data_IF_263478507201
#
_entry.id   IF_263478507201
#
_cell.length_a   1.000
_cell.length_b   1.000
_cell.length_c   1.000
_cell.angle_alpha   90.00
_cell.angle_beta   90.00
_cell.angle_gamma   90.00
#
_symmetry.space_group_name_H-M   'P 1'
#
loop_
_entity.id
_entity.type
_entity.pdbx_description
1 polymer ?
#
# COMPACT_ATOMS: atom_id res chain seq x y z
N UNK A 1 15.05 99.20 92.17
CA UNK A 1 15.56 97.31 92.00
C UNK A 1 14.74 96.61 91.37
N UNK A 2 13.47 96.53 91.65
CA UNK A 2 12.27 95.69 91.33
C UNK A 2 11.97 95.80 90.14
N UNK A 3 11.41 96.66 89.59
CA UNK A 3 10.58 97.24 88.20
C UNK A 3 12.07 97.04 86.89
N UNK A 4 13.09 97.01 86.98
CA UNK A 4 14.05 96.61 85.89
C UNK A 4 14.16 95.15 85.79
N UNK A 5 14.20 94.26 86.80
CA UNK A 5 14.12 92.98 86.69
C UNK A 5 12.84 92.32 85.96
N UNK A 6 11.52 92.67 86.16
CA UNK A 6 10.32 92.54 85.49
C UNK A 6 10.30 92.56 84.23
N UNK A 7 10.98 93.79 83.47
CA UNK A 7 11.28 94.38 82.12
C UNK A 7 11.94 93.46 81.22
N UNK A 8 13.40 93.10 82.22
CA UNK A 8 14.21 92.40 81.89
C UNK A 8 13.84 90.57 81.31
N UNK A 9 13.15 89.96 82.81
CA UNK A 9 12.36 88.99 82.47
C UNK A 9 11.20 89.05 81.45
N UNK A 10 10.46 89.80 81.06
CA UNK A 10 9.34 89.83 80.26
C UNK A 10 10.19 89.83 78.27
N UNK A 11 10.93 90.57 78.59
CA UNK A 11 12.18 90.87 77.23
C UNK A 11 12.02 89.59 77.05
N UNK A 12 13.08 88.72 78.03
CA UNK A 12 13.47 87.10 77.78
C UNK A 12 12.67 86.19 77.57
N UNK A 13 11.33 86.55 77.88
CA UNK A 13 10.04 85.41 77.19
C UNK A 13 9.57 85.91 76.26
N UNK A 14 9.40 86.90 75.75
CA UNK A 14 9.33 87.52 74.49
C UNK A 14 10.47 86.41 73.21
N UNK A 15 11.57 86.63 73.35
CA UNK A 15 12.60 86.76 72.40
C UNK A 15 12.62 85.06 72.86
N UNK A 16 12.01 84.31 73.51
CA UNK A 16 12.42 82.51 73.92
C UNK A 16 10.75 82.22 72.69
N UNK A 17 9.69 83.04 72.77
CA UNK A 17 8.76 82.68 72.10
C UNK A 17 8.76 82.92 70.57
N UNK A 18 9.43 83.68 70.22
CA UNK A 18 10.01 83.70 68.76
C UNK A 18 10.78 82.62 68.32
N UNK A 19 11.71 82.36 69.01
CA UNK A 19 12.74 81.14 68.51
C UNK A 19 12.30 79.94 68.74
N UNK A 20 11.16 79.62 69.71
CA UNK A 20 10.62 78.59 69.71
C UNK A 20 9.36 78.39 68.28
N UNK A 21 8.81 79.54 68.02
CA UNK A 21 7.69 79.71 66.85
C UNK A 21 8.72 79.27 65.62
N UNK A 22 9.96 80.25 65.48
CA UNK A 22 10.39 79.58 64.06
C UNK A 22 10.96 78.16 64.10
N UNK A 23 11.59 77.60 64.87
CA UNK A 23 11.95 76.29 64.74
C UNK A 23 10.49 75.25 64.52
N UNK A 24 9.49 75.39 65.19
CA UNK A 24 8.08 74.86 64.71
C UNK A 24 8.02 74.96 63.60
N UNK A 25 8.14 76.12 62.55
CA UNK A 25 7.69 76.43 61.29
C UNK A 25 8.80 76.05 60.36
N UNK A 26 9.87 76.25 60.89
CA UNK A 26 11.50 74.92 59.80
C UNK A 26 11.36 73.95 60.24
N UNK A 27 10.71 73.20 61.02
CA UNK A 27 10.28 71.97 60.76
C UNK A 27 9.11 71.58 60.58
N UNK A 28 8.45 72.24 59.42
CA UNK A 28 7.30 71.58 58.87
C UNK A 28 7.89 71.27 57.27
N UNK A 29 8.34 70.10 57.22
CA UNK A 29 8.52 69.51 55.94
C UNK A 29 7.44 69.00 55.31
N UNK A 30 6.75 69.72 54.05
CA UNK A 30 5.70 69.30 53.08
C UNK A 30 6.73 68.51 51.62
N UNK A 31 6.58 67.44 52.10
CA UNK A 31 6.87 66.70 50.51
C UNK A 31 5.55 66.29 50.30
N UNK A 32 5.57 66.77 49.05
CA UNK A 32 4.06 66.55 48.33
C UNK A 32 4.41 65.54 47.51
N UNK A 33 3.90 64.12 48.05
CA UNK A 33 3.81 62.83 46.61
C UNK A 33 3.51 62.75 45.45
N UNK A 34 4.71 62.74 44.73
CA UNK A 34 4.67 62.81 43.34
C UNK A 34 3.69 61.62 42.91
N UNK A 35 2.46 61.63 42.21
CA UNK A 35 1.83 60.97 41.35
C UNK A 35 2.39 59.80 40.64
N UNK A 36 2.73 59.10 41.09
CA UNK A 36 2.95 57.44 39.93
C UNK A 36 1.98 57.28 38.54
N UNK A 37 2.67 57.64 37.44
CA UNK A 37 2.20 56.83 36.48
C UNK A 37 2.13 55.78 36.17
N UNK A 38 0.36 54.95 36.52
CA UNK A 38 0.30 53.86 36.45
C UNK A 38 0.03 53.24 35.17
N UNK A 39 1.09 52.18 34.65
CA UNK A 39 1.26 52.22 32.98
C UNK A 39 0.38 50.81 33.35
N UNK A 40 -0.84 50.68 32.81
CA UNK A 40 -1.15 49.08 32.27
C UNK A 40 -0.67 48.54 31.86
N UNK A 41 0.48 47.41 31.85
CA UNK A 41 0.91 46.34 31.35
C UNK A 41 -0.19 45.65 30.56
N UNK A 42 -0.09 45.55 29.05
CA UNK A 42 -1.35 44.48 28.77
C UNK A 42 -0.55 43.05 28.22
N UNK A 43 -0.37 42.36 27.99
CA UNK A 43 0.20 40.71 27.29
C UNK A 43 0.06 40.70 26.27
N UNK A 44 0.48 41.15 25.14
CA UNK A 44 0.21 40.35 23.72
C UNK A 44 1.05 39.69 23.30
N UNK A 45 0.55 39.19 21.97
CA UNK A 45 1.18 37.95 20.95
C UNK A 45 1.21 38.22 19.85
N UNK A 46 2.43 38.15 19.28
CA UNK A 46 2.12 38.77 17.80
C UNK A 46 2.37 37.25 17.15
N UNK A 47 0.94 37.88 16.49
CA UNK A 47 0.23 36.70 15.32
C UNK A 47 1.41 36.93 14.09
N UNK A 48 1.70 35.29 14.12
CA UNK A 48 2.43 35.12 12.22
C UNK A 48 1.50 34.13 11.49
N UNK A 49 1.60 34.36 10.52
CA UNK A 49 0.79 33.95 9.49
C UNK A 49 1.34 32.67 8.65
N UNK A 50 0.90 31.28 8.94
CA UNK A 50 1.18 30.14 8.35
C UNK A 50 0.03 29.18 7.81
N UNK A 51 0.84 29.05 6.50
CA UNK A 51 -0.59 27.55 6.17
C UNK A 51 -0.27 26.59 7.25
N UNK A 52 -1.66 26.40 7.49
CA UNK A 52 -2.27 25.15 8.16
C UNK A 52 -2.68 24.22 7.35
N UNK A 53 -1.95 22.83 7.25
CA UNK A 53 -2.93 21.87 6.38
C UNK A 53 -3.96 21.35 7.00
N UNK A 54 -4.82 21.13 6.52
CA UNK A 54 -5.96 20.36 6.89
C UNK A 54 -5.79 18.77 6.34
N UNK A 55 -5.57 17.83 7.31
CA UNK A 55 -5.25 16.54 7.21
C UNK A 55 -7.00 16.15 7.18
N UNK A 56 -7.39 15.50 6.57
CA UNK A 56 -8.56 14.38 6.59
C UNK A 56 -8.32 13.42 6.93
N UNK A 57 -8.37 12.40 8.01
CA UNK A 57 -7.86 11.08 8.36
C UNK A 57 -8.75 10.01 7.71
N UNK A 58 -8.43 9.19 6.64
CA UNK A 58 -9.72 8.04 6.00
C UNK A 58 -9.03 7.11 6.75
N UNK A 59 -10.39 6.24 7.18
CA UNK A 59 -10.14 4.57 7.83
C UNK A 59 -10.89 4.05 6.37
N UNK A 60 -10.19 2.60 6.59
CA UNK A 60 -10.81 1.48 5.07
C UNK A 60 -10.29 0.66 5.70
N UNK A 61 -10.84 -0.57 4.90
CA UNK A 61 -10.20 -1.97 4.91
C UNK A 61 -8.49 -2.60 3.76
N UNK A 62 -8.00 -2.92 3.99
CA UNK A 62 -6.49 -3.48 3.71
C UNK A 62 -7.04 -4.79 2.90
N UNK A 63 -6.80 -4.92 1.77
CA UNK A 63 -6.51 -5.79 0.75
C UNK A 63 -5.39 -6.19 -0.11
N UNK A 64 -5.26 -7.50 -0.07
CA UNK A 64 -3.97 -7.61 -0.71
C UNK A 64 -3.01 -7.00 -2.24
N UNK A 65 -2.55 -6.86 -2.53
CA UNK A 65 -2.28 -6.03 -3.84
C UNK A 65 -2.71 -6.94 -4.79
N UNK A 66 -2.09 -7.98 -4.64
CA UNK A 66 -2.52 -8.95 -5.36
C UNK A 66 -2.82 -10.40 -4.88
N UNK A 67 -4.03 -10.60 -5.20
CA UNK A 67 -5.17 -11.97 -4.65
C UNK A 67 -5.29 -13.08 -6.26
N UNK A 68 -4.53 -14.17 -5.57
CA UNK A 68 -4.50 -15.18 -6.92
C UNK A 68 -5.20 -16.51 -6.02
N UNK A 69 -6.11 -16.94 -7.07
CA UNK A 69 -6.47 -18.33 -6.79
C UNK A 69 -5.95 -19.24 -7.94
N UNK A 70 -5.41 -20.55 -7.19
CA UNK A 70 -4.92 -20.68 -7.18
C UNK A 70 -5.76 -22.55 -7.73
N UNK A 71 -5.75 -23.33 -8.88
CA UNK A 71 -6.50 -24.05 -9.65
C UNK A 71 -5.66 -25.29 -10.10
N UNK A 72 -5.56 -26.62 -9.99
CA UNK A 72 -5.17 -27.59 -11.01
C UNK A 72 -5.55 -27.81 -11.91
N UNK A 73 -4.57 -27.79 -13.04
CA UNK A 73 -4.51 -27.88 -14.21
C UNK A 73 -5.02 -29.47 -14.12
N UNK A 74 -4.79 -30.44 -13.69
CA UNK A 74 -4.77 -31.73 -13.66
C UNK A 74 -5.72 -32.19 -12.55
N UNK A 75 -6.68 -33.26 -12.94
CA UNK A 75 -6.98 -33.90 -11.77
C UNK A 75 -6.02 -35.62 -11.73
N UNK A 76 -6.47 -35.46 -10.15
CA UNK A 76 -5.09 -36.57 -9.72
C UNK A 76 -5.10 -36.97 -8.10
N UNK A 77 -4.29 -37.93 -7.44
CA UNK A 77 -4.34 -37.46 -6.29
C UNK A 77 -3.33 -37.04 -5.62
N UNK A 78 -3.75 -35.87 -4.35
CA UNK A 78 -2.66 -35.74 -3.69
C UNK A 78 -1.09 -36.36 -3.13
N UNK A 79 -0.23 -35.67 -3.32
CA UNK A 79 1.31 -36.15 -2.78
C UNK A 79 1.64 -35.46 -2.47
N UNK A 80 1.96 -35.41 -0.84
CA UNK A 80 2.28 -34.28 0.09
C UNK A 80 3.88 -34.09 -0.31
N UNK A 81 3.70 -32.70 0.36
CA UNK A 81 5.22 -32.23 0.05
C UNK A 81 5.79 -31.65 1.02
N UNK A 82 7.30 -31.65 0.92
CA UNK A 82 7.78 -30.77 2.36
C UNK A 82 7.02 -29.97 2.86
N UNK A 83 6.13 -29.25 2.37
CA UNK A 83 5.49 -27.69 3.65
C UNK A 83 4.16 -28.73 3.48
N UNK A 84 3.43 -28.54 4.86
CA UNK A 84 2.20 -28.32 4.83
C UNK A 84 1.10 -28.05 4.42
N UNK A 85 0.62 -28.07 3.05
CA UNK A 85 -0.76 -27.49 2.62
C UNK A 85 -2.02 -27.06 3.69
N UNK A 86 -1.81 -25.81 4.42
CA UNK A 86 -2.21 -25.47 5.44
C UNK A 86 -2.85 -23.44 5.11
N UNK A 87 -3.78 -22.79 5.38
CA UNK A 87 -3.79 -21.54 5.27
C UNK A 87 -2.29 -20.73 6.69
N UNK A 88 -2.20 -20.00 5.87
CA UNK A 88 -0.50 -19.00 6.45
C UNK A 88 0.33 -19.47 6.25
N UNK A 89 0.85 -20.68 5.34
CA UNK A 89 1.81 -20.60 4.93
C UNK A 89 2.73 -19.47 3.93
N UNK A 90 3.53 -19.91 3.92
CA UNK A 90 4.90 -18.57 3.08
C UNK A 90 5.17 -20.07 1.89
N UNK A 91 5.09 -19.15 0.12
CA UNK A 91 5.73 -19.98 -0.70
C UNK A 91 6.70 -18.75 -1.37
N UNK A 92 7.76 -18.97 -1.69
CA UNK A 92 9.00 -18.91 -2.61
C UNK A 92 8.20 -18.87 -4.01
N UNK A 93 8.87 -17.75 -5.01
CA UNK A 93 8.43 -18.33 -6.70
C UNK A 93 9.09 -19.11 -7.12
N UNK A 94 8.60 -20.36 -7.64
CA UNK A 94 8.74 -21.79 -7.98
C UNK A 94 8.64 -22.37 -6.93
N UNK A 95 8.27 -22.65 -5.94
CA UNK A 95 8.46 -23.72 -4.99
C UNK A 95 6.90 -24.00 -5.44
N UNK A 96 7.07 -25.40 -5.09
CA UNK A 96 6.07 -26.79 -5.13
C UNK A 96 5.21 -26.25 -4.31
N UNK A 97 3.91 -26.39 -4.35
CA UNK A 97 2.69 -26.07 -3.45
C UNK A 97 2.23 -27.08 -3.06
N UNK A 98 1.71 -27.87 -3.97
CA UNK A 98 1.03 -28.95 -4.53
C UNK A 98 1.47 -29.87 -5.53
N UNK A 99 2.35 -31.54 -5.42
CA UNK A 99 1.91 -32.28 -5.75
C UNK A 99 0.95 -32.83 -6.49
N UNK A 100 0.42 -33.33 -7.73
CA UNK A 100 -0.62 -33.86 -7.86
C UNK A 100 -0.22 -35.57 -8.79
N UNK A 101 -0.71 -36.49 -8.58
CA UNK A 101 -0.46 -38.04 -9.25
C UNK A 101 -1.02 -37.89 -10.19
N UNK A 102 -0.52 -37.61 -11.84
CA UNK A 102 -1.19 -37.00 -12.60
C UNK A 102 -1.49 -38.27 -13.56
N UNK A 103 -1.10 -39.79 -13.16
CA UNK A 103 -0.66 -41.06 -13.91
C UNK A 103 -2.25 -41.19 -14.64
N UNK A 104 -2.93 -41.56 -13.99
CA UNK A 104 -4.26 -41.50 -15.16
C UNK A 104 -4.99 -40.40 -15.95
N UNK A 105 -4.60 -38.79 -15.87
CA UNK A 105 -4.58 -37.87 -16.49
C UNK A 105 -3.52 -38.31 -17.88
N UNK A 106 -2.61 -38.62 -17.25
CA UNK A 106 -1.27 -39.43 -18.37
C UNK A 106 -1.93 -40.37 -19.17
N UNK A 107 -2.60 -40.93 -18.80
CA UNK A 107 -3.27 -42.37 -19.60
C UNK A 107 -4.30 -42.33 -20.07
N UNK A 108 -4.93 -40.73 -19.73
CA UNK A 108 -5.72 -40.53 -21.04
C UNK A 108 -5.52 -39.94 -21.86
N UNK A 109 -4.27 -38.35 -21.84
CA UNK A 109 -3.43 -38.43 -22.74
C UNK A 109 -3.06 -39.34 -23.73
N UNK A 110 -2.46 -40.83 -23.29
CA UNK A 110 -1.66 -41.61 -24.27
C UNK A 110 -2.91 -41.97 -25.13
N UNK A 111 -4.12 -42.54 -24.32
CA UNK A 111 -5.76 -42.93 -25.18
C UNK A 111 -5.75 -42.14 -26.00
N UNK A 112 -6.06 -40.88 -25.97
CA UNK A 112 -6.58 -39.94 -27.23
C UNK A 112 -5.64 -39.71 -27.70
N UNK A 113 -4.02 -39.90 -27.85
CA UNK A 113 -2.85 -40.40 -28.97
C UNK A 113 -3.24 -40.81 -29.66
N UNK A 114 -3.22 -42.25 -29.16
CA UNK A 114 -3.49 -43.29 -30.17
C UNK A 114 -4.58 -43.40 -30.93
N UNK A 115 -5.85 -43.02 -30.59
CA UNK A 115 -7.09 -42.59 -30.90
C UNK A 115 -7.02 -41.98 -32.23
N UNK A 116 -6.15 -40.54 -32.08
CA UNK A 116 -5.48 -39.31 -33.21
C UNK A 116 -5.18 -40.30 -34.12
N UNK A 117 -4.13 -40.95 -33.93
CA UNK A 117 -2.90 -42.00 -34.82
C UNK A 117 -3.91 -42.73 -35.36
N UNK A 118 -4.71 -43.46 -35.10
CA UNK A 118 -5.09 -44.57 -35.52
C UNK A 118 -6.45 -44.02 -36.38
N UNK A 119 -6.59 -42.93 -36.26
CA UNK A 119 -7.72 -42.02 -37.25
C UNK A 119 -7.03 -41.73 -38.53
N UNK A 120 -5.87 -40.73 -38.09
CA UNK A 120 -5.19 -40.13 -39.08
C UNK A 120 -4.95 -41.91 -40.03
N UNK A 121 -3.79 -42.63 -39.51
CA UNK A 121 -3.69 -43.79 -40.14
C UNK A 121 -4.63 -44.30 -41.18
N UNK A 122 -6.00 -44.24 -40.65
CA UNK A 122 -7.02 -44.80 -41.36
C UNK A 122 -7.43 -44.14 -42.41
N UNK A 123 -7.11 -42.59 -42.65
CA UNK A 123 -7.59 -41.69 -43.83
C UNK A 123 -6.35 -41.88 -44.63
N UNK A 124 -5.04 -42.48 -44.54
CA UNK A 124 -4.00 -42.18 -45.54
C UNK A 124 -4.35 -43.06 -46.19
N UNK A 125 -4.74 -43.91 -46.79
CA UNK A 125 -5.08 -44.60 -47.69
C UNK A 125 -5.97 -43.82 -49.01
N UNK A 126 -7.13 -42.96 -48.72
CA UNK A 126 -7.94 -42.37 -48.66
C UNK A 126 -7.48 -40.98 -49.60
N UNK A 127 -6.36 -40.23 -48.89
CA UNK A 127 -5.87 -39.31 -48.64
C UNK A 127 -4.72 -39.68 -49.92
N UNK A 128 -4.11 -40.89 -49.97
CA UNK A 128 -3.45 -41.34 -51.04
C UNK A 128 -4.15 -41.00 -52.79
N UNK A 129 -5.22 -41.96 -52.37
CA UNK A 129 -6.08 -42.19 -53.87
C UNK A 129 -6.51 -40.63 -54.08
N UNK A 130 -7.27 -40.07 -53.38
CA UNK A 130 -8.31 -38.97 -53.59
C UNK A 130 -7.39 -37.38 -53.91
N UNK A 131 -6.39 -37.08 -52.75
CA UNK A 131 -5.61 -36.34 -53.01
C UNK A 131 -4.40 -35.97 -52.74
N UNK A 132 -3.68 -36.80 -53.84
CA UNK A 132 -2.00 -37.35 -53.69
C UNK A 132 -1.05 -36.05 -53.32
N UNK A 133 -1.72 -34.80 -53.38
CA UNK A 133 -0.53 -33.31 -53.43
C UNK A 133 -0.88 -32.99 -51.65
N UNK A 134 -1.75 -33.68 -50.98
CA UNK A 134 -1.72 -32.99 -49.49
C UNK A 134 -1.05 -34.66 -48.99
N UNK A 135 -0.40 -35.54 -49.43
CA UNK A 135 -0.73 -37.26 -49.00
C UNK A 135 0.85 -36.90 -48.03
N UNK A 136 1.85 -36.46 -48.83
CA UNK A 136 3.35 -36.38 -48.46
C UNK A 136 3.69 -35.45 -46.95
N UNK A 137 2.36 -34.58 -47.16
CA UNK A 137 2.52 -33.48 -45.70
C UNK A 137 1.84 -33.94 -44.29
N UNK A 138 0.94 -35.22 -44.58
CA UNK A 138 0.30 -35.93 -43.90
C UNK A 138 1.00 -37.46 -43.35
N UNK A 139 1.92 -37.57 -44.10
CA UNK A 139 2.69 -38.72 -44.25
C UNK A 139 4.27 -38.53 -43.38
N UNK A 140 4.41 -36.95 -43.66
CA UNK A 140 5.48 -36.65 -42.70
C UNK A 140 5.22 -36.65 -41.41
N UNK A 141 4.02 -35.74 -41.42
CA UNK A 141 3.25 -35.98 -39.57
C UNK A 141 3.14 -37.13 -38.88
N UNK A 142 2.97 -38.15 -40.04
CA UNK A 142 3.01 -39.41 -38.85
C UNK A 142 4.20 -40.43 -38.88
N UNK A 143 5.08 -39.84 -39.93
CA UNK A 143 6.38 -40.20 -39.56
C UNK A 143 7.19 -39.70 -37.87
N UNK A 144 6.58 -38.62 -38.01
CA UNK A 144 7.25 -37.83 -37.02
C UNK A 144 6.50 -37.93 -35.32
N UNK A 145 5.38 -38.57 -35.67
CA UNK A 145 4.17 -39.40 -34.42
C UNK A 145 5.42 -39.94 -33.46
N UNK A 146 5.74 -39.11 -32.65
CA UNK A 146 6.08 -39.94 -31.09
C UNK A 146 5.33 -40.37 -30.00
N UNK A 147 4.39 -41.68 -29.63
CA UNK A 147 3.82 -41.59 -28.58
C UNK A 147 3.93 -41.11 -27.09
N UNK A 148 5.98 -41.12 -27.51
CA UNK A 148 6.40 -40.67 -25.96
C UNK A 148 6.42 -39.31 -25.35
N UNK A 149 6.42 -38.12 -26.61
CA UNK A 149 6.79 -37.40 -26.62
C UNK A 149 5.46 -36.22 -26.76
N UNK A 150 5.21 -34.75 -26.51
CA UNK A 150 4.47 -34.21 -26.64
C UNK A 150 3.60 -34.16 -28.50
N UNK A 151 2.55 -34.26 -28.39
CA UNK A 151 1.87 -33.92 -29.82
C UNK A 151 2.37 -32.78 -30.99
N UNK A 152 2.57 -32.96 -32.03
CA UNK A 152 2.99 -32.28 -32.94
C UNK A 152 2.00 -31.40 -33.17
N UNK A 153 1.90 -30.10 -33.63
CA UNK A 153 0.99 -29.37 -34.01
C UNK A 153 0.40 -30.15 -35.29
N UNK A 154 -0.88 -29.82 -35.48
CA UNK A 154 -1.44 -29.97 -36.84
C UNK A 154 -0.73 -29.42 -37.94
N UNK A 155 -0.60 -30.25 -39.38
CA UNK A 155 -0.38 -29.60 -40.05
C UNK A 155 -0.98 -28.16 -40.97
N UNK A 156 -0.63 -26.81 -41.04
CA UNK A 156 -1.78 -26.03 -41.42
C UNK A 156 -2.29 -26.50 -42.79
N UNK A 157 -3.62 -26.53 -42.24
CA UNK A 157 -4.79 -26.83 -43.62
C UNK A 157 -4.67 -25.38 -44.89
N UNK A 158 -4.07 -25.84 -45.60
CA UNK A 158 -4.34 -24.50 -46.89
C UNK A 158 -5.52 -24.56 -47.77
N UNK A 159 -6.48 -25.92 -47.44
CA UNK A 159 -7.45 -25.08 -48.90
C UNK A 159 -8.35 -26.09 -48.47
N UNK A 160 -10.05 -25.34 -49.08
CA UNK A 160 -11.08 -25.79 -47.89
C UNK A 160 -11.17 -27.04 -48.21
N UNK A 161 -10.77 -28.13 -49.54
CA UNK A 161 -11.24 -29.07 -49.82
C UNK A 161 -10.71 -30.21 -48.31
N UNK A 162 -8.88 -29.87 -47.74
CA UNK A 162 -8.50 -30.67 -47.01
C UNK A 162 -8.97 -30.30 -45.48
N UNK A 163 -9.34 -29.15 -45.48
CA UNK A 163 -10.52 -29.06 -43.76
C UNK A 163 -11.47 -29.74 -43.70
N UNK A 164 -11.95 -29.95 -45.04
CA UNK A 164 -13.81 -30.13 -45.13
C UNK A 164 -13.34 -31.95 -45.09
N UNK A 165 -12.25 -32.16 -45.46
CA UNK A 165 -11.73 -33.65 -45.61
C UNK A 165 -11.59 -34.34 -44.47
N UNK A 166 -11.05 -33.61 -43.63
CA UNK A 166 -10.24 -33.88 -42.23
C UNK A 166 -11.42 -33.59 -41.30
N UNK A 167 -11.71 -32.43 -41.61
CA UNK A 167 -13.71 -32.48 -40.39
C UNK A 167 -14.12 -33.47 -40.58
N UNK A 168 -14.93 -34.12 -41.89
CA UNK A 168 -15.55 -34.58 -41.89
C UNK A 168 -15.25 -36.15 -41.35
N UNK A 169 -14.12 -36.45 -41.18
CA UNK A 169 -13.45 -37.98 -40.50
C UNK A 169 -13.27 -37.78 -39.09
N UNK A 170 -13.70 -36.69 -38.37
CA UNK A 170 -14.20 -36.32 -37.18
C UNK A 170 -12.33 -35.69 -36.17
N UNK A 171 -11.58 -36.19 -37.40
CA UNK A 171 -10.12 -35.59 -36.21
C UNK A 171 -10.19 -33.91 -35.74
N UNK A 172 -10.71 -32.82 -36.61
CA UNK A 172 -10.84 -31.88 -35.76
C UNK A 172 -11.82 -31.67 -34.64
N UNK A 173 -12.50 -32.79 -33.93
CA UNK A 173 -13.62 -32.36 -33.42
C UNK A 173 -13.41 -32.77 -31.70
N UNK A 174 -12.07 -32.86 -31.60
CA UNK A 174 -11.64 -33.79 -29.89
C UNK A 174 -10.39 -32.90 -30.06
#
# INVERSE_FOLDING_TARGET
MRKIILSILGLLIIVASVFIAKMIIDSKSNSRPRVEKVVKTVFTEKVQNGIVPIMVPANGNLMAKSRMELYSEVQGVFRGTTKLFRPGQIYRRGESIIRIDAAEYAANVQSAKSNLYNQLTSIMPDLRLDYPELFPKWQAYLNGFDMAKATPQLPEMSTEKEKFFISGRGILTT
#
